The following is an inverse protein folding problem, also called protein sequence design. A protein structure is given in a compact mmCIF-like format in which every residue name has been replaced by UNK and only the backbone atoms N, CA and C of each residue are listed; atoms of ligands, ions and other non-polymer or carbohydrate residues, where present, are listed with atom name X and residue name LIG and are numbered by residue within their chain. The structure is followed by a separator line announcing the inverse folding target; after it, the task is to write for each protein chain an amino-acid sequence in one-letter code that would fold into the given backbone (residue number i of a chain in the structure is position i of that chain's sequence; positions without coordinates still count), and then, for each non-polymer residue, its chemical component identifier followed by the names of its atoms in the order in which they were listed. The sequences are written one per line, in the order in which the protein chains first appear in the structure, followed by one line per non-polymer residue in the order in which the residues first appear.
data_IF_080957623989
#
_entry.id   IF_080957623989
#
_cell.length_a   1.000
_cell.length_b   1.000
_cell.length_c   1.000
_cell.angle_alpha   90.00
_cell.angle_beta   90.00
_cell.angle_gamma   90.00
#
_symmetry.space_group_name_H-M   'P 1'
#
loop_
_entity.id
_entity.type
_entity.pdbx_description
1 polymer ?
#
# COMPACT_ATOMS: atom_id res chain seq x y z
N UNK A 1 22.40 -30.80 45.80
CA UNK A 1 21.91 -29.76 45.69
C UNK A 1 22.85 -28.69 44.63
N UNK A 2 23.57 -29.34 43.56
CA UNK A 2 23.85 -28.64 42.67
C UNK A 2 22.83 -29.26 40.99
N UNK A 3 23.13 -30.46 40.83
CA UNK A 3 22.19 -30.94 40.08
C UNK A 3 20.39 -30.05 39.90
N UNK A 4 19.94 -29.61 41.17
CA UNK A 4 18.61 -29.32 41.58
C UNK A 4 18.96 -27.43 40.50
N UNK A 5 20.13 -27.31 41.02
CA UNK A 5 20.10 -25.68 40.98
C UNK A 5 20.43 -25.52 39.27
N UNK A 6 21.11 -25.86 39.00
CA UNK A 6 21.64 -26.17 37.30
C UNK A 6 20.34 -26.75 36.61
N UNK A 7 19.53 -27.28 36.81
CA UNK A 7 17.81 -27.91 36.46
C UNK A 7 17.28 -26.40 36.57
N UNK A 8 17.42 -25.43 37.12
CA UNK A 8 16.31 -24.58 37.64
C UNK A 8 16.89 -23.04 37.33
N UNK A 9 17.98 -23.33 36.64
CA UNK A 9 18.62 -21.81 35.58
C UNK A 9 18.65 -23.05 34.06
N UNK A 10 18.27 -23.77 33.60
CA UNK A 10 18.19 -24.08 32.15
C UNK A 10 16.58 -24.10 32.15
N UNK A 11 15.81 -24.39 33.38
CA UNK A 11 14.22 -23.68 33.16
C UNK A 11 14.27 -22.27 32.58
N UNK A 12 15.03 -21.52 33.61
CA UNK A 12 14.57 -20.32 33.72
C UNK A 12 14.96 -19.37 31.98
N UNK A 13 16.54 -19.79 31.53
CA UNK A 13 17.32 -19.99 30.18
C UNK A 13 16.03 -20.18 29.21
N UNK A 14 15.42 -21.33 29.43
CA UNK A 14 14.10 -22.12 28.31
C UNK A 14 13.07 -21.04 28.56
N UNK A 15 12.84 -20.71 29.81
CA UNK A 15 11.42 -19.61 30.03
C UNK A 15 11.86 -18.38 29.31
N UNK A 16 12.66 -17.87 29.25
CA UNK A 16 13.51 -16.56 28.95
C UNK A 16 13.36 -17.02 27.74
N UNK A 17 14.06 -17.55 27.02
CA UNK A 17 14.05 -17.88 25.87
C UNK A 17 12.52 -17.77 25.04
N UNK A 18 11.60 -18.59 25.66
CA UNK A 18 10.53 -19.07 25.00
C UNK A 18 9.53 -17.60 25.05
N UNK A 19 9.95 -16.74 26.42
CA UNK A 19 9.24 -15.55 26.55
C UNK A 19 10.16 -14.49 25.36
N UNK A 20 11.31 -14.93 25.13
CA UNK A 20 11.48 -13.83 24.00
C UNK A 20 11.13 -14.22 22.63
N UNK A 21 11.07 -15.04 22.43
CA UNK A 21 10.65 -15.59 21.23
C UNK A 21 9.15 -15.98 20.73
N UNK A 22 8.58 -15.79 21.75
CA UNK A 22 6.65 -15.66 21.97
C UNK A 22 6.15 -13.86 22.20
N UNK A 23 6.97 -13.00 22.61
CA UNK A 23 6.97 -11.24 22.92
C UNK A 23 6.71 -10.92 21.96
N UNK A 24 6.60 -10.97 20.65
CA UNK A 24 6.13 -10.24 19.66
C UNK A 24 4.83 -11.29 18.53
N UNK A 25 4.29 -10.76 18.91
CA UNK A 25 2.98 -10.81 18.21
C UNK A 25 2.54 -10.07 17.18
N UNK A 26 2.16 -10.54 16.23
CA UNK A 26 2.04 -9.81 14.76
C UNK A 26 2.03 -8.07 14.65
N UNK A 27 2.90 -7.97 13.71
CA UNK A 27 3.47 -6.77 13.77
C UNK A 27 2.72 -6.00 13.01
N UNK A 28 1.41 -6.85 11.89
CA UNK A 28 1.26 -5.91 10.78
C UNK A 28 -0.18 -6.64 10.47
N UNK A 29 -1.19 -5.64 9.77
CA UNK A 29 -2.62 -5.72 9.89
C UNK A 29 -3.43 -5.11 9.78
N UNK A 30 -4.58 -5.04 10.12
CA UNK A 30 -5.80 -3.60 10.57
C UNK A 30 -5.75 -3.74 11.68
N UNK A 31 -5.21 -2.35 12.42
CA UNK A 31 -5.58 -1.74 13.60
C UNK A 31 -7.04 -0.81 13.64
N UNK A 32 -8.11 -1.22 14.10
CA UNK A 32 -9.41 -0.97 13.11
C UNK A 32 -9.33 -0.06 12.03
N UNK A 33 -9.70 0.28 11.27
CA UNK A 33 -9.62 1.21 9.77
C UNK A 33 -8.43 1.31 9.40
N UNK A 34 -7.25 1.35 10.16
CA UNK A 34 -5.77 1.46 10.14
C UNK A 34 -4.90 0.64 9.55
N UNK A 35 -4.21 0.56 8.41
CA UNK A 35 -3.39 -0.34 7.74
C UNK A 35 -2.19 -0.18 8.87
N UNK A 36 -1.30 -1.08 9.40
CA UNK A 36 -0.10 -1.16 10.51
C UNK A 36 1.02 -2.10 9.70
N UNK A 37 2.13 -1.45 9.59
CA UNK A 37 3.29 -1.95 8.95
C UNK A 37 4.09 -2.98 10.49
N UNK A 38 5.21 -3.79 10.12
CA UNK A 38 5.81 -4.42 10.88
C UNK A 38 7.13 -3.70 11.24
N UNK A 39 7.40 -2.64 10.45
CA UNK A 39 8.61 -1.38 10.16
C UNK A 39 8.49 -1.17 11.98
N UNK A 40 10.74 -0.55 12.02
CA UNK A 40 10.79 -0.04 13.11
C UNK A 40 10.97 1.79 13.05
N UNK A 41 10.76 2.32 13.40
CA UNK A 41 8.73 2.48 13.65
C UNK A 41 8.06 2.27 12.95
N UNK A 42 6.74 1.86 13.52
CA UNK A 42 5.72 1.10 12.86
C UNK A 42 5.36 2.38 11.86
N UNK A 43 4.66 2.10 10.60
CA UNK A 43 4.15 2.82 9.71
C UNK A 43 2.20 2.35 10.17
N UNK A 44 1.13 3.65 10.67
CA UNK A 44 0.23 2.97 10.47
C UNK A 44 -0.64 4.63 9.03
N UNK A 45 -1.30 3.65 8.59
CA UNK A 45 -2.27 4.50 7.38
C UNK A 45 -3.38 4.73 7.95
N UNK A 46 -4.08 5.63 8.19
CA UNK A 46 -5.33 6.12 8.70
C UNK A 46 -6.02 6.35 7.93
N UNK A 47 -7.04 6.12 7.09
CA UNK A 47 -7.86 6.97 5.91
C UNK A 47 -8.66 7.91 6.97
N UNK A 48 -9.08 9.04 5.71
CA UNK A 48 -9.86 10.55 6.53
C UNK A 48 -11.30 9.61 6.50
N UNK A 49 -12.07 10.27 7.60
CA UNK A 49 -13.19 9.82 8.29
C UNK A 49 -14.18 9.96 7.56
N UNK A 50 -14.26 10.31 6.52
CA UNK A 50 -15.07 10.47 4.87
C UNK A 50 -14.99 8.98 4.37
N UNK A 51 -13.79 8.11 4.68
CA UNK A 51 -14.02 6.55 3.85
C UNK A 51 -14.01 5.94 4.88
N UNK A 52 -15.02 4.88 4.15
CA UNK A 52 -15.68 3.85 4.91
C UNK A 52 -14.72 2.15 4.40
N UNK A 53 -14.64 1.12 5.38
CA UNK A 53 -13.90 0.23 5.13
C UNK A 53 -14.26 -0.49 3.62
N UNK A 54 -13.52 -0.89 2.73
CA UNK A 54 -13.81 -1.24 1.27
C UNK A 54 -13.98 -2.96 1.74
N UNK A 55 -12.50 -2.93 1.54
CA UNK A 55 -12.17 -4.75 1.75
C UNK A 55 -10.49 -4.62 2.25
N UNK A 56 -10.08 -5.92 3.02
CA UNK A 56 -8.23 -5.65 3.55
C UNK A 56 -7.95 -7.39 3.07
N UNK A 57 -6.98 -7.43 2.74
CA UNK A 57 -6.24 -9.10 2.84
C UNK A 57 -4.72 -9.17 2.74
N UNK A 58 -4.41 -10.47 2.94
CA UNK A 58 -2.62 -10.58 2.62
C UNK A 58 -2.55 -11.06 1.59
N UNK A 59 -1.53 -10.66 0.64
CA UNK A 59 -1.30 -11.66 -0.37
C UNK A 59 0.34 -12.25 -0.69
N UNK A 60 1.29 -13.18 -0.72
CA UNK A 60 2.32 -13.52 -0.70
C UNK A 60 2.68 -13.73 -2.27
N UNK A 61 3.45 -12.28 -3.07
CA UNK A 61 3.98 -12.18 -4.42
C UNK A 61 5.29 -12.86 -4.53
N UNK A 62 5.39 -13.00 -5.96
CA UNK A 62 7.50 -13.18 -6.16
C UNK A 62 7.48 -12.22 -7.36
N UNK A 63 7.81 -10.72 -7.25
CA UNK A 63 8.51 -9.79 -7.46
C UNK A 63 9.81 -10.08 -8.57
N UNK A 64 9.97 -10.07 -9.27
CA UNK A 64 11.24 -10.15 -10.82
C UNK A 64 12.55 -9.53 -9.71
N UNK A 65 13.63 -10.47 -9.95
CA UNK A 65 14.80 -9.45 -9.39
C UNK A 65 16.07 -9.68 -10.65
N UNK A 66 17.13 -8.77 -10.22
CA UNK A 66 18.00 -9.09 -11.34
C UNK A 66 18.41 -10.55 -11.97
N UNK A 67 18.06 -11.53 -11.10
CA UNK A 67 19.13 -12.83 -11.28
C UNK A 67 18.02 -13.95 -10.60
N UNK A 68 16.68 -13.42 -10.05
CA UNK A 68 15.84 -15.12 -10.52
C UNK A 68 14.41 -14.19 -9.47
N UNK A 69 13.22 -15.16 -9.33
CA UNK A 69 12.19 -14.44 -8.08
C UNK A 69 12.56 -14.20 -7.11
N UNK A 70 12.29 -13.26 -6.72
CA UNK A 70 11.67 -12.43 -4.87
C UNK A 70 10.88 -12.89 -4.25
N UNK A 71 10.95 -12.80 -3.20
CA UNK A 71 9.66 -13.16 -2.38
C UNK A 71 8.46 -11.95 -1.32
N UNK A 72 7.90 -11.31 -1.55
CA UNK A 72 7.08 -10.36 -0.78
C UNK A 72 5.71 -10.85 -0.19
N UNK A 73 5.73 -10.70 0.70
CA UNK A 73 3.64 -10.59 1.38
C UNK A 73 4.01 -8.92 1.49
N UNK A 74 2.35 -9.06 0.70
CA UNK A 74 1.80 -7.69 0.83
C UNK A 74 0.36 -7.32 1.71
N UNK A 75 -0.01 -6.83 2.43
CA UNK A 75 -1.02 -6.74 3.06
C UNK A 75 -1.22 -5.25 2.68
N UNK A 76 -2.96 -5.41 2.75
CA UNK A 76 -3.77 -4.17 1.74
C UNK A 76 -4.78 -3.84 2.53
N UNK A 77 -5.27 -2.43 3.00
CA UNK A 77 -6.58 -2.12 3.49
C UNK A 77 -7.11 -1.40 2.20
N UNK A 78 -8.41 -0.89 1.87
CA UNK A 78 -9.21 -0.40 1.06
C UNK A 78 -10.16 0.11 1.77
N UNK A 79 -10.19 1.40 1.40
CA UNK A 79 -11.83 2.38 1.37
C UNK A 79 -12.31 3.28 0.71
N UNK A 80 -13.51 3.34 0.61
CA UNK A 80 -14.01 4.15 -0.51
C UNK A 80 -15.07 5.14 0.31
N UNK A 81 -15.50 6.05 -0.64
CA UNK A 81 -16.51 7.23 0.16
C UNK A 81 -17.55 5.93 -0.31
N UNK A 82 -18.82 6.03 0.76
CA UNK A 82 -19.94 5.43 0.57
C UNK A 82 -20.77 6.03 -0.19
N UNK A 83 -21.36 4.88 -1.06
CA UNK A 83 -21.99 5.22 -2.29
C UNK A 83 -23.52 5.82 -1.84
N UNK A 84 -23.67 6.38 -2.50
CA UNK A 84 -25.27 6.94 -2.65
C UNK A 84 -26.11 6.72 -1.15
N UNK A 85 -25.91 8.31 -0.71
CA UNK A 85 -26.89 7.83 0.63
C UNK A 85 -26.62 9.52 1.69
N UNK A 86 -25.70 10.45 1.05
CA UNK A 86 -26.00 11.38 2.17
C UNK A 86 -24.50 12.53 1.84
N UNK A 87 -23.85 12.70 0.38
CA UNK A 87 -22.82 13.70 0.51
C UNK A 87 -22.99 13.74 -1.04
N UNK A 88 -22.97 14.62 -1.99
CA UNK A 88 -23.69 14.94 -3.18
C UNK A 88 -22.32 14.43 -3.97
N UNK A 89 -20.72 14.50 -3.56
CA UNK A 89 -19.49 14.06 -4.05
C UNK A 89 -19.00 13.27 -4.90
N UNK A 90 -18.28 13.32 -5.85
CA UNK A 90 -17.70 12.01 -6.64
C UNK A 90 -16.97 10.93 -5.94
N UNK A 91 -17.81 9.85 -6.27
CA UNK A 91 -16.96 8.45 -5.76
C UNK A 91 -15.58 8.27 -5.07
N UNK A 92 -15.00 8.41 -4.71
CA UNK A 92 -13.65 8.36 -3.98
C UNK A 92 -13.27 7.12 -3.55
N UNK A 93 -11.49 6.70 -3.88
CA UNK A 93 -11.72 5.27 -3.38
C UNK A 93 -9.68 5.29 -2.83
N UNK A 94 -9.32 5.27 -1.98
CA UNK A 94 -8.29 4.86 -1.52
C UNK A 94 -7.57 3.67 -0.77
N UNK A 95 -6.34 3.48 -1.43
CA UNK A 95 -5.78 1.76 -1.19
C UNK A 95 -4.43 2.10 -0.18
N UNK A 96 -4.28 1.08 0.37
CA UNK A 96 -2.82 1.53 1.19
C UNK A 96 -2.10 -0.45 1.02
N UNK A 97 -1.29 -0.28 0.75
CA UNK A 97 -0.68 -1.30 0.66
C UNK A 97 1.13 -1.48 1.06
N UNK A 98 1.31 -2.61 2.43
CA UNK A 98 2.48 -2.52 3.04
C UNK A 98 2.68 -4.06 2.17
N UNK A 99 4.34 -3.54 1.87
CA UNK A 99 4.77 -4.84 1.17
C UNK A 99 6.33 -5.28 1.80
N UNK A 100 6.17 -6.56 2.21
CA UNK A 100 7.05 -6.69 3.28
C UNK A 100 8.17 -7.59 2.11
N UNK A 101 9.51 -7.37 1.60
CA UNK A 101 10.37 -8.41 1.08
C UNK A 101 11.04 -9.41 2.02
N UNK A 102 11.24 -10.86 1.46
CA UNK A 102 11.76 -11.80 2.90
C UNK A 102 13.23 -11.35 2.78
N UNK A 103 13.95 -11.52 3.62
CA UNK A 103 15.05 -11.13 4.45
C UNK A 103 16.04 -11.14 3.24
N UNK A 104 16.61 -11.98 2.69
CA UNK A 104 17.44 -11.83 1.61
C UNK A 104 17.12 -10.98 -0.07
N UNK A 105 15.60 -9.78 0.60
CA UNK A 105 15.76 -9.28 -0.80
C UNK A 105 15.18 -7.74 0.00
N UNK A 106 15.50 -6.86 -1.00
CA UNK A 106 14.89 -5.39 -0.57
C UNK A 106 14.85 -4.71 -1.80
N UNK A 107 13.71 -3.26 -1.69
CA UNK A 107 12.94 -2.33 -2.80
C UNK A 107 14.02 -1.37 -3.52
N UNK A 108 14.38 -1.33 -4.41
CA UNK A 108 14.90 -0.80 -5.23
C UNK A 108 14.62 0.68 -4.03
N UNK A 109 15.99 1.58 -4.27
CA UNK A 109 15.99 2.79 -3.88
C UNK A 109 14.96 3.64 -4.82
N UNK A 110 15.33 3.64 -5.73
CA UNK A 110 14.49 4.40 -6.84
C UNK A 110 13.00 3.42 -7.08
N UNK A 111 11.96 4.10 -6.78
CA UNK A 111 10.73 3.79 -6.96
C UNK A 111 10.21 4.53 -7.80
N UNK A 112 10.68 5.30 -8.65
CA UNK A 112 9.69 5.84 -9.86
C UNK A 112 9.06 5.11 -10.21
N UNK A 113 8.06 5.14 -10.45
CA UNK A 113 6.93 4.25 -11.53
C UNK A 113 7.55 4.58 -13.09
N UNK A 114 7.58 3.34 -13.45
CA UNK A 114 8.53 3.05 -14.91
C UNK A 114 7.15 3.18 -15.71
N UNK A 115 7.29 4.28 -16.75
CA UNK A 115 6.75 4.91 -17.85
C UNK A 115 6.56 3.75 -18.57
N UNK A 116 5.12 3.76 -19.30
CA UNK A 116 4.76 3.02 -20.32
C UNK A 116 4.03 1.45 -19.37
N UNK A 117 4.11 1.19 -18.47
CA UNK A 117 3.53 -0.58 -17.41
C UNK A 117 2.15 -0.04 -16.93
N UNK A 118 2.26 1.25 -16.45
CA UNK A 118 0.78 1.77 -15.98
C UNK A 118 0.58 3.28 -16.57
N UNK A 119 1.43 3.45 -16.55
CA UNK A 119 1.35 5.14 -16.73
C UNK A 119 1.39 5.96 -18.24
N UNK A 120 0.30 6.47 -18.40
CA UNK A 120 0.68 7.35 -19.91
C UNK A 120 1.07 8.74 -19.40
N UNK A 121 1.07 9.01 -18.66
CA UNK A 121 2.09 10.22 -18.62
C UNK A 121 2.06 10.72 -17.03
N UNK A 122 3.02 10.38 -16.65
CA UNK A 122 3.53 10.55 -15.00
C UNK A 122 3.89 11.91 -14.00
N UNK A 123 3.33 12.98 -13.54
CA UNK A 123 3.50 13.72 -12.61
C UNK A 123 4.36 13.38 -11.41
N UNK A 124 5.66 13.53 -11.50
CA UNK A 124 6.52 12.78 -10.46
C UNK A 124 7.03 13.74 -9.07
N UNK A 125 6.70 14.10 -8.14
CA UNK A 125 7.10 15.29 -6.93
C UNK A 125 7.92 14.21 -5.93
N UNK A 126 9.01 14.62 -5.33
CA UNK A 126 9.30 14.17 -3.78
C UNK A 126 8.63 15.11 -2.78
N UNK A 127 8.74 14.60 -1.83
CA UNK A 127 7.91 15.52 -0.38
C UNK A 127 8.20 14.82 0.95
N UNK A 128 7.60 15.09 1.90
CA UNK A 128 7.84 14.34 3.21
C UNK A 128 6.65 13.80 3.35
N UNK A 129 6.46 13.12 4.04
CA UNK A 129 4.66 12.78 4.75
C UNK A 129 5.43 11.84 6.50
N UNK A 130 5.16 12.77 7.23
CA UNK A 130 5.55 12.41 8.65
C UNK A 130 6.78 11.97 9.38
N UNK A 131 8.16 13.03 8.03
CA UNK A 131 9.65 12.85 8.52
C UNK A 131 10.06 11.36 7.56
N UNK A 132 8.99 11.38 6.75
CA UNK A 132 9.86 10.07 5.37
C UNK A 132 9.82 10.75 4.59
N UNK A 133 10.76 10.26 3.58
CA UNK A 133 10.65 10.59 2.48
C UNK A 133 9.59 9.98 1.39
N UNK A 134 8.91 10.73 0.88
CA UNK A 134 7.71 10.17 -0.15
C UNK A 134 8.08 10.60 -1.62
N UNK A 135 8.09 9.64 -2.27
CA UNK A 135 7.46 9.87 -3.80
C UNK A 135 6.18 9.62 -4.48
N UNK A 136 5.74 11.00 -4.79
CA UNK A 136 4.61 11.04 -5.42
C UNK A 136 4.28 10.88 -6.57
N UNK A 137 3.45 9.91 -7.56
CA UNK A 137 3.09 10.11 -8.79
C UNK A 137 1.65 10.53 -9.43
N UNK A 138 1.52 11.36 -10.00
CA UNK A 138 -0.01 11.59 -10.03
C UNK A 138 -0.31 11.07 -11.85
N UNK A 139 -0.99 10.32 -12.03
CA UNK A 139 -1.23 9.26 -13.49
C UNK A 139 -2.79 8.94 -13.51
N UNK A 140 -2.94 8.52 -14.56
CA UNK A 140 -4.46 8.47 -15.13
C UNK A 140 -4.43 6.41 -15.33
N UNK A 141 -4.95 5.78 -14.74
CA UNK A 141 -4.78 4.29 -14.29
C UNK A 141 -6.09 3.52 -15.74
N UNK A 142 -5.76 3.37 -16.61
CA UNK A 142 -7.02 2.38 -17.23
C UNK A 142 -7.88 0.85 -16.15
N UNK A 143 -9.26 1.37 -17.02
CA UNK A 143 -10.11 0.34 -16.13
C UNK A 143 -9.48 -1.32 -16.39
N UNK A 144 -8.98 -1.34 -17.43
CA UNK A 144 -8.47 -2.97 -17.49
C UNK A 144 -6.87 -2.99 -17.01
N UNK A 145 -6.21 -2.30 -16.40
CA UNK A 145 -4.69 -2.22 -15.90
C UNK A 145 -5.32 -1.86 -14.40
N UNK A 146 -6.66 -1.74 -13.66
CA UNK A 146 -7.05 -1.37 -12.32
C UNK A 146 -6.79 -3.12 -11.67
N UNK A 147 -5.41 -3.33 -11.16
CA UNK A 147 -5.20 -4.52 -10.17
C UNK A 147 -6.57 -4.61 -9.19
N UNK A 148 -6.81 -3.97 -8.20
CA UNK A 148 -7.89 -3.30 -7.06
C UNK A 148 -9.21 -3.21 -7.16
N UNK A 149 -9.37 -2.80 -8.83
CA UNK A 149 -10.98 -2.39 -8.66
C UNK A 149 -12.09 -3.72 -8.30
N UNK A 150 -11.82 -4.64 -8.46
CA UNK A 150 -12.94 -6.21 -8.45
C UNK A 150 -12.76 -6.06 -6.28
N UNK A 151 -11.96 -5.52 -6.07
CA UNK A 151 -11.64 -5.67 -4.59
C UNK A 151 -12.42 -4.69 -3.64
N UNK A 152 -12.78 -3.80 -4.53
CA UNK A 152 -13.35 -2.28 -3.73
C UNK A 152 -14.76 -2.82 -3.71
N UNK A 153 -15.65 -3.28 -4.18
CA UNK A 153 -16.76 -3.72 -4.52
C UNK A 153 -17.51 -3.05 -4.11
N UNK A 154 -17.42 -1.99 -4.88
CA UNK A 154 -18.33 -0.37 -5.53
C UNK A 154 -18.56 -0.19 -6.70
N UNK A 155 -19.98 0.71 -6.79
CA UNK A 155 -20.27 0.49 -8.07
C UNK A 155 -19.07 0.66 -9.17
N UNK A 156 -18.96 0.11 -10.29
CA UNK A 156 -18.36 0.05 -11.56
C UNK A 156 -18.60 0.90 -12.38
N UNK A 157 -19.58 1.38 -12.59
CA UNK A 157 -20.09 2.91 -13.63
C UNK A 157 -19.25 3.74 -13.72
N UNK A 158 -19.14 4.61 -12.31
CA UNK A 158 -18.39 5.84 -12.18
C UNK A 158 -16.85 5.64 -12.90
N UNK A 159 -16.26 4.07 -12.79
CA UNK A 159 -14.77 3.86 -13.41
C UNK A 159 -14.61 3.19 -14.37
N UNK A 160 -15.71 2.94 -15.10
CA UNK A 160 -15.38 2.97 -16.86
C UNK A 160 -14.57 3.29 -17.81
N UNK A 161 -14.62 5.00 -17.10
CA UNK A 161 -13.60 5.93 -18.20
C UNK A 161 -12.11 5.12 -17.31
N UNK A 162 -11.73 4.57 -16.49
CA UNK A 162 -10.55 4.60 -15.60
C UNK A 162 -10.48 5.18 -14.00
N UNK A 163 -9.75 5.51 -13.55
CA UNK A 163 -9.22 6.20 -12.65
C UNK A 163 -8.36 7.56 -12.60
N UNK A 164 -8.41 8.66 -12.12
CA UNK A 164 -7.37 9.44 -11.85
C UNK A 164 -6.40 9.31 -9.81
N UNK A 165 -4.99 8.66 -10.60
CA UNK A 165 -4.68 8.14 -9.48
C UNK A 165 -3.63 8.87 -8.73
N UNK A 166 -3.20 9.18 -7.30
CA UNK A 166 -1.97 9.76 -6.84
C UNK A 166 -1.19 8.64 -5.97
N UNK A 167 -0.74 8.44 -6.62
CA UNK A 167 0.41 7.36 -5.56
C UNK A 167 1.56 7.71 -4.67
N UNK A 168 1.73 7.61 -3.81
CA UNK A 168 2.50 8.09 -2.45
C UNK A 168 3.06 6.46 -2.57
N UNK A 169 4.05 6.66 -2.28
CA UNK A 169 5.47 5.80 -1.95
C UNK A 169 6.36 6.18 -1.30
N UNK A 170 6.88 4.84 -0.15
CA UNK A 170 7.68 5.17 0.64
C UNK A 170 8.50 3.68 1.13
N UNK A 171 9.80 4.27 1.62
CA UNK A 171 10.54 2.54 1.79
C UNK A 171 10.57 2.96 3.78
N UNK A 172 11.31 1.78 4.36
CA UNK A 172 10.96 1.60 5.31
C UNK A 172 12.06 0.53 5.60
N UNK A 173 12.43 0.57 6.74
CA UNK A 173 13.32 -0.50 7.50
C UNK A 173 14.42 -0.63 6.36
N UNK A 174 15.53 -0.01 6.60
CA UNK A 174 16.71 -0.15 5.50
C UNK A 174 16.07 -0.91 4.22
N UNK A 175 15.06 -0.74 3.82
CA UNK A 175 13.83 -0.90 2.20
C UNK A 175 13.58 -2.27 2.17
N UNK A 176 13.32 -2.77 3.22
CA UNK A 176 12.65 -4.26 3.18
C UNK A 176 11.40 -3.76 3.36
N UNK A 177 10.48 -2.78 3.63
CA UNK A 177 9.10 -2.77 3.89
C UNK A 177 8.97 -1.49 2.98
N UNK A 178 7.97 -1.69 1.91
CA UNK A 178 7.45 -0.95 1.06
C UNK A 178 6.35 -0.10 1.12
N UNK A 179 5.87 1.17 1.56
CA UNK A 179 4.77 1.80 1.77
C UNK A 179 3.91 2.18 0.11
N UNK A 180 3.12 1.36 -0.18
CA UNK A 180 2.73 2.13 -1.41
C UNK A 180 0.78 2.92 -0.91
N UNK A 181 0.32 3.98 -1.04
CA UNK A 181 -1.16 4.90 -0.44
C UNK A 181 -0.98 4.96 -2.16
N UNK A 182 -2.74 4.77 -2.25
CA UNK A 182 -3.14 5.23 -3.97
C UNK A 182 -4.48 6.04 -3.78
N UNK A 183 -4.74 7.27 -4.02
CA UNK A 183 -5.88 7.69 -3.83
C UNK A 183 -6.41 8.06 -5.30
N UNK A 184 -7.77 7.78 -5.25
CA UNK A 184 -8.13 7.51 -6.38
C UNK A 184 -9.70 8.21 -6.33
N UNK A 185 -9.54 9.03 -7.57
CA UNK A 185 -11.17 9.67 -8.26
C UNK A 185 -11.33 9.00 -9.77
N UNK A 186 -12.53 8.75 -10.08
CA UNK A 186 -13.05 8.87 -11.56
C UNK A 186 -12.61 9.48 -12.25
N UNK A 187 -12.21 9.13 -13.71
CA UNK A 187 -11.47 9.62 -14.62
C UNK A 187 -12.72 10.64 -15.62
N UNK A 188 -12.61 11.90 -15.65
CA UNK A 188 -13.63 12.23 -16.44
C UNK A 188 -13.10 12.43 -18.00
N UNK A 189 -13.78 12.07 -18.73
CA UNK A 189 -13.89 12.33 -19.98
C UNK A 189 -14.38 13.47 -20.99
N UNK A 190 -13.43 14.48 -21.53
CA UNK A 190 -14.40 14.98 -21.94
C UNK A 190 -15.09 14.83 -23.08
N UNK A 191 -16.84 15.21 -22.93
CA UNK A 191 -17.36 14.73 -24.49
C UNK A 191 -18.70 13.81 -23.60
N UNK A 192 -18.77 13.67 -22.50
CA UNK A 192 -19.97 13.18 -21.35
C UNK A 192 -20.76 11.59 -22.08
N UNK A 193 -19.78 11.11 -23.13
CA UNK A 193 -20.36 10.19 -23.70
C UNK A 193 -19.40 8.85 -24.19
N UNK A 194 -18.77 7.99 -23.57
CA UNK A 194 -18.41 7.36 -23.55
C UNK A 194 -18.41 6.39 -25.56
N UNK A 195 -17.97 6.88 -26.29
CA UNK A 195 -18.47 6.21 -27.90
C UNK A 195 -17.99 4.84 -27.64
N UNK A 196 -19.27 3.83 -28.05
CA UNK A 196 -17.86 2.22 -28.12
C UNK A 196 -17.54 2.44 -28.71
N UNK A 197 -16.40 1.31 -28.72
CA UNK A 197 -15.52 0.71 -29.70
C UNK A 197 -13.80 2.00 -30.16
N UNK A 198 -13.33 2.38 -29.22
CA UNK A 198 -12.34 3.02 -29.33
C UNK A 198 -11.52 2.81 -28.04
N UNK A 199 -10.12 2.45 -28.34
CA UNK A 199 -8.80 2.31 -26.68
C UNK A 199 -8.17 3.95 -26.97
N UNK A 200 -9.37 4.67 -26.37
CA UNK A 200 -8.59 6.44 -26.43
C UNK A 200 -7.89 6.26 -24.76
N UNK A 201 -7.15 5.94 -23.92
CA UNK A 201 -6.68 6.60 -22.84
C UNK A 201 -5.88 7.91 -23.37
N UNK A 202 -6.52 8.79 -24.21
CA UNK A 202 -5.93 9.99 -24.04
C UNK A 202 -4.86 10.72 -22.68
N UNK A 203 -4.51 11.87 -22.79
CA UNK A 203 -4.23 13.08 -21.65
C UNK A 203 -4.96 12.85 -20.91
N UNK A 204 -5.41 12.60 -19.81
CA UNK A 204 -6.24 13.22 -18.81
C UNK A 204 -6.06 14.60 -18.95
N UNK A 205 -7.32 15.53 -19.08
CA UNK A 205 -7.51 17.21 -18.83
C UNK A 205 -7.00 17.73 -17.91
N UNK A 206 -7.09 17.14 -16.99
CA UNK A 206 -6.97 17.45 -15.21
C UNK A 206 -5.35 17.45 -15.02
N UNK A 207 -4.60 16.89 -16.31
CA UNK A 207 -2.89 16.76 -16.22
C UNK A 207 -3.05 18.02 -17.41
N UNK A 208 -3.62 18.93 -17.89
CA UNK A 208 -3.23 19.83 -18.56
C UNK A 208 -3.97 21.27 -17.91
N UNK A 209 -4.22 21.21 -16.86
CA UNK A 209 -5.24 22.37 -16.28
C UNK A 209 -3.91 21.82 -14.62
N UNK A 210 -3.01 23.06 -14.30
CA UNK A 210 -2.10 22.91 -12.96
C UNK A 210 -3.13 23.04 -11.89
N UNK A 211 -4.25 24.08 -12.10
CA UNK A 211 -5.31 24.35 -11.05
C UNK A 211 -5.80 22.78 -10.39
N UNK A 212 -6.88 22.30 -10.97
CA UNK A 212 -7.47 20.92 -11.23
C UNK A 212 -6.76 19.71 -10.83
N UNK A 213 -5.20 19.83 -11.21
CA UNK A 213 -4.12 19.15 -10.57
C UNK A 213 -4.35 19.26 -9.27
N UNK A 214 -3.54 20.44 -9.41
CA UNK A 214 -3.24 20.54 -7.72
C UNK A 214 -4.57 20.46 -6.76
N UNK A 215 -5.46 20.92 -7.25
CA UNK A 215 -6.65 20.37 -6.28
C UNK A 215 -6.94 19.33 -5.97
N UNK A 216 -6.38 18.29 -7.11
CA UNK A 216 -6.76 16.61 -6.75
C UNK A 216 -5.37 16.56 -6.27
N UNK A 217 -4.47 16.83 -6.33
CA UNK A 217 -3.27 16.19 -5.09
C UNK A 217 -3.46 16.79 -3.92
N UNK A 218 -3.88 17.98 -3.12
CA UNK A 218 -4.90 18.26 -2.36
C UNK A 218 -5.52 17.11 -1.44
N UNK A 219 -6.43 16.90 -2.52
CA UNK A 219 -7.43 15.98 -2.37
C UNK A 219 -6.77 14.75 -1.18
N UNK A 220 -5.65 14.07 -2.24
CA UNK A 220 -5.23 13.18 -2.28
C UNK A 220 -4.54 12.85 -1.10
N UNK A 221 -3.68 14.14 -0.35
CA UNK A 221 -2.96 14.56 0.34
C UNK A 221 -3.47 14.54 1.97
N UNK A 222 -4.95 14.82 1.57
CA UNK A 222 -5.79 15.05 2.48
C UNK A 222 -6.89 13.56 2.97
N UNK A 223 -6.82 12.95 1.89
CA UNK A 223 -7.20 11.25 2.20
C UNK A 223 -6.87 10.43 3.07
N UNK A 224 -5.94 10.66 3.81
CA UNK A 224 -5.22 9.92 4.48
C UNK A 224 -4.02 10.85 5.90
N UNK A 225 -3.91 10.18 6.74
CA UNK A 225 -2.72 9.95 7.56
C UNK A 225 -1.59 9.11 7.53
N UNK A 226 -0.34 9.42 7.32
CA UNK A 226 0.85 8.97 7.76
C UNK A 226 1.07 9.36 9.12
N UNK A 227 1.10 7.92 10.28
CA UNK A 227 1.62 7.91 11.16
C UNK A 227 2.85 7.56 11.70
N UNK A 228 3.81 7.68 12.71
CA UNK A 228 5.00 7.24 13.12
C UNK A 228 5.04 7.02 14.14
N UNK A 229 3.72 6.30 15.09
CA UNK A 229 3.87 6.17 16.69
C UNK A 229 5.38 6.06 16.75
N UNK A 230 6.02 6.24 18.43
CA UNK A 230 6.91 5.99 18.77
C UNK A 230 7.08 5.08 20.01
N UNK A 231 7.19 3.79 20.56
CA UNK A 231 7.63 3.18 21.16
C UNK A 231 6.57 2.01 20.85
N UNK A 232 5.73 0.66 21.70
CA UNK A 232 5.33 -0.41 21.59
C UNK A 232 3.90 -0.07 21.43
N UNK A 233 3.77 0.42 20.43
CA UNK A 233 2.50 0.12 20.00
C UNK A 233 1.30 -0.81 20.05
N UNK A 234 2.22 -2.26 19.62
CA UNK A 234 1.48 -2.85 20.45
C UNK A 234 0.63 -3.68 21.42
N UNK A 235 0.71 -2.68 22.05
CA UNK A 235 0.46 -3.18 24.07
C UNK A 235 -0.95 -2.28 24.05
N UNK A 236 -1.56 -1.65 23.11
CA UNK A 236 -2.99 -1.09 22.87
C UNK A 236 -3.84 -1.48 22.11
N UNK A 237 -4.04 -1.93 20.71
CA UNK A 237 -4.69 -2.73 19.92
C UNK A 237 -4.91 -3.88 19.58
N UNK A 238 -5.76 -4.44 19.35
CA UNK A 238 -6.45 -5.18 18.36
C UNK A 238 -5.91 -5.21 16.95
N UNK A 239 -4.77 -5.76 16.61
CA UNK A 239 -4.17 -5.91 15.06
C UNK A 239 -4.40 -7.13 14.81
N UNK A 240 -5.39 -6.90 13.93
CA UNK A 240 -5.80 -8.53 13.34
C UNK A 240 -5.74 -8.61 11.91
N UNK A 241 -4.91 -9.90 11.80
CA UNK A 241 -4.46 -10.69 10.45
C UNK A 241 -5.45 -10.22 9.53
N UNK A 242 -5.34 -9.96 8.25
CA UNK A 242 -6.13 -9.86 7.55
C UNK A 242 -6.47 -11.41 6.68
N UNK A 243 -7.22 -11.70 6.11
CA UNK A 243 -7.79 -13.17 5.46
C UNK A 243 -6.65 -12.49 4.11
N UNK A 244 -6.55 -13.90 4.05
CA UNK A 244 -5.82 -14.30 2.26
C UNK A 244 -7.14 -13.51 2.00
N UNK A 245 -6.14 -13.02 0.46
CA UNK A 245 -7.29 -11.84 -0.57
C UNK A 245 -7.87 -13.10 -1.28
N UNK A 246 -9.13 -12.81 -1.79
CA UNK A 246 -9.85 -13.34 -2.90
C UNK A 246 -9.08 -13.60 -4.16
N UNK A 247 -8.98 -14.74 -4.90
CA UNK A 247 -8.26 -14.72 -6.48
C UNK A 247 -8.87 -13.34 -7.19
N UNK A 248 -10.06 -12.82 -7.04
CA UNK A 248 -10.25 -11.87 -7.50
C UNK A 248 -9.17 -10.42 -7.14
N UNK A 249 -8.00 -10.21 -6.66
CA UNK A 249 -6.97 -9.68 -6.53
C UNK A 249 -5.80 -10.81 -7.19
N UNK A 250 -5.54 -9.72 -8.31
CA UNK A 250 -4.81 -10.55 -9.23
C UNK A 250 -2.85 -10.60 -8.63
N UNK A 251 -2.62 -11.17 -8.12
CA UNK A 251 -1.18 -11.58 -7.60
C UNK A 251 -0.27 -10.64 -8.20
N UNK A 252 -0.50 -11.07 -9.58
CA UNK A 252 0.37 -10.32 -10.89
C UNK A 252 0.78 -9.04 -11.17
N UNK A 253 -0.33 -8.73 -11.09
CA UNK A 253 -0.84 -7.10 -10.94
C UNK A 253 -0.94 -6.42 -9.78
N UNK A 254 -0.78 -6.73 -8.63
CA UNK A 254 0.11 -5.98 -7.38
C UNK A 254 1.44 -6.29 -7.50
N UNK A 255 1.81 -7.65 -8.17
CA UNK A 255 3.40 -7.66 -7.72
C UNK A 255 4.24 -6.69 -8.99
N UNK A 256 3.20 -6.57 -10.53
CA UNK A 256 3.73 -5.47 -11.32
C UNK A 256 3.78 -3.82 -10.93
N UNK A 257 2.44 -3.55 -9.95
CA UNK A 257 2.52 -2.22 -9.44
C UNK A 257 3.29 -2.06 -8.13
N UNK A 258 3.85 -2.80 -7.21
CA UNK A 258 5.04 -2.86 -6.83
C UNK A 258 6.40 -2.52 -7.01
N UNK A 259 6.79 -3.61 -8.49
CA UNK A 259 7.90 -3.27 -8.64
C UNK A 259 8.57 -4.45 -8.95
N UNK A 260 10.13 -4.59 -8.83
CA UNK A 260 11.21 -5.48 -8.76
C UNK A 260 11.74 -5.42 -7.15
N UNK A 261 12.41 -6.50 -6.66
CA UNK A 261 13.60 -6.63 -5.81
C UNK A 261 14.75 -6.90 -6.06
N UNK A 262 15.76 -5.73 -5.41
CA UNK A 262 16.90 -6.61 -5.21
C UNK A 262 17.41 -7.48 -4.02
N UNK A 263 18.11 -8.38 -4.65
CA UNK A 263 19.24 -8.98 -3.74
C UNK A 263 19.58 -8.06 -2.70
N UNK A 264 19.37 -8.84 -1.63
CA UNK A 264 20.19 -7.54 0.08
C UNK A 264 21.63 -8.22 -0.16
N UNK A 265 22.39 -7.94 -0.95
CA UNK A 265 24.26 -7.98 -0.82
C UNK A 265 24.51 -7.28 0.37
N UNK A 266 23.98 -8.35 2.07
CA UNK A 266 25.23 -8.15 3.02
C UNK A 266 26.26 -7.08 2.29
N UNK A 267 26.77 -6.45 2.75
CA UNK A 267 27.79 -5.28 2.73
C UNK A 267 28.80 -6.46 3.19
N UNK A 268 29.73 -7.32 2.27
CA UNK A 268 31.34 -7.88 2.39
C UNK A 268 32.24 -6.95 2.77
N UNK A 269 31.84 -6.46 4.06
CA UNK A 269 33.24 -5.14 4.71
C UNK A 269 33.82 -6.50 5.34
#
# INVERSE_FOLDING_TARGET
MPKLIALALVLLLAGFVYAFMHRNPVRRGLAGDMLASSARPALLVRPASGLVPAGAGVVDIAPDTASATGSARVYHALHASPGRGGGGGAPVRLAALLAEASSEYRWPLDVTPEPGVVLVEARTATGQLAGMTVHAATFALPPDRDALAPAFGDDPVPWRSGALVRRFTALAEMRHVKLMVEYREPLVVAGGTAAEGAPRFGRPAVLDDPAALAAFEARAEQAFRLERPDGDWAKGKDIVKPDAAPEQVKRREITRMLGILERDRGDDR
#
